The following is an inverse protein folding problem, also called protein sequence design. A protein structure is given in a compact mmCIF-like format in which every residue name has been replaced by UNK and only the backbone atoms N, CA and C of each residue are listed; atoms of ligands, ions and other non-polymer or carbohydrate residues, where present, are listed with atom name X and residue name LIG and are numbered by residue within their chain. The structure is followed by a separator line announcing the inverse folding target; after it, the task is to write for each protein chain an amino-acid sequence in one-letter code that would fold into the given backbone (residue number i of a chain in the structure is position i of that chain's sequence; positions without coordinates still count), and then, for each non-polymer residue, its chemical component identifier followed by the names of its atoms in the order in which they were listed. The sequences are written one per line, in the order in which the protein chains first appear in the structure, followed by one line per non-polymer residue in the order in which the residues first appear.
data_IF_275567437026
#
_entry.id   IF_275567437026
#
_cell.length_a   1.000
_cell.length_b   1.000
_cell.length_c   1.000
_cell.angle_alpha   90.00
_cell.angle_beta   90.00
_cell.angle_gamma   90.00
#
_symmetry.space_group_name_H-M   'P 1'
#
loop_
_entity.id
_entity.type
_entity.pdbx_description
1 polymer ?
#
# COMPACT_ATOMS: atom_id res chain seq x y z
N UNK A 1 16.98 -20.06 27.96
CA UNK A 1 17.50 -19.29 26.86
C UNK A 1 16.62 -19.62 25.62
N UNK A 2 15.75 -18.57 25.48
CA UNK A 2 14.84 -19.02 23.94
C UNK A 2 15.70 -18.55 22.89
N UNK A 3 16.04 -19.19 21.95
CA UNK A 3 16.52 -19.01 20.60
C UNK A 3 15.75 -17.45 20.12
N UNK A 4 15.91 -16.41 19.68
CA UNK A 4 14.95 -15.40 19.04
C UNK A 4 14.89 -15.73 17.44
N UNK A 5 14.10 -16.57 17.40
CA UNK A 5 13.37 -16.08 16.14
C UNK A 5 13.48 -15.84 15.57
N UNK A 6 13.72 -15.73 14.30
CA UNK A 6 14.38 -14.69 13.25
C UNK A 6 13.20 -13.46 12.81
N UNK A 7 12.40 -13.34 13.35
CA UNK A 7 10.76 -12.32 13.08
C UNK A 7 11.37 -11.28 14.52
N UNK A 8 11.85 -11.04 15.39
CA UNK A 8 11.71 -10.22 16.49
C UNK A 8 12.78 -9.22 15.98
N UNK A 9 11.68 -8.06 15.94
CA UNK A 9 12.94 -7.00 15.69
C UNK A 9 13.62 -6.46 16.55
N UNK A 10 14.80 -6.15 17.26
CA UNK A 10 15.65 -5.98 18.06
C UNK A 10 15.27 -4.33 18.72
N UNK A 11 14.40 -3.85 17.99
CA UNK A 11 14.27 -2.16 18.98
C UNK A 11 12.55 -2.27 18.17
N UNK A 12 12.20 -1.21 18.94
CA UNK A 12 10.73 -1.10 19.01
C UNK A 12 10.47 0.43 17.77
N UNK A 13 10.32 -0.07 16.67
CA UNK A 13 9.75 0.92 15.56
C UNK A 13 8.76 1.45 15.58
N UNK A 14 8.43 2.47 14.80
CA UNK A 14 7.11 3.68 14.95
C UNK A 14 7.04 4.20 13.44
N UNK A 15 5.92 4.03 13.18
CA UNK A 15 5.64 4.95 11.69
C UNK A 15 4.38 6.09 12.15
N UNK A 16 5.51 7.39 11.75
CA UNK A 16 4.95 8.77 11.71
C UNK A 16 3.23 8.72 11.25
N UNK A 17 2.35 9.33 11.15
CA UNK A 17 1.13 9.67 10.45
C UNK A 17 1.92 10.32 9.06
N UNK A 18 1.76 10.32 7.91
CA UNK A 18 1.81 10.78 6.86
C UNK A 18 0.87 11.44 6.06
N UNK A 19 1.22 12.94 5.99
CA UNK A 19 0.08 14.02 5.20
C UNK A 19 0.50 14.03 3.80
N UNK A 20 -0.64 14.58 3.12
CA UNK A 20 0.02 14.88 1.67
C UNK A 20 -0.96 16.19 1.47
N UNK A 21 -0.72 17.20 0.83
CA UNK A 21 -0.96 18.46 0.47
C UNK A 21 -2.03 18.39 -0.74
N UNK A 22 -1.73 17.19 -1.41
CA UNK A 22 -3.00 17.43 -2.83
C UNK A 22 -3.68 15.57 -3.10
N UNK A 23 -2.91 14.62 -2.72
CA UNK A 23 -3.64 13.12 -2.63
C UNK A 23 -3.08 12.42 -1.91
N UNK A 24 -3.17 11.41 -1.50
CA UNK A 24 -2.65 10.52 -0.69
C UNK A 24 -3.49 8.93 -1.23
N UNK A 25 -2.46 7.67 -0.98
CA UNK A 25 -3.09 6.86 -1.04
C UNK A 25 -3.03 5.71 -0.35
N UNK A 26 -3.05 4.67 0.31
CA UNK A 26 -2.75 3.70 1.42
C UNK A 26 -3.02 2.17 1.08
N UNK A 27 -2.85 1.47 0.56
CA UNK A 27 -3.06 0.30 0.61
C UNK A 27 -1.70 -0.71 1.30
N UNK A 28 -2.32 -2.24 1.53
CA UNK A 28 -1.52 -3.16 1.83
C UNK A 28 -0.03 -3.17 0.95
N UNK A 29 -0.10 -3.29 -0.20
CA UNK A 29 0.67 -3.62 -0.81
C UNK A 29 1.38 -1.98 -1.60
N UNK A 30 2.82 -1.61 -1.64
CA UNK A 30 3.73 -0.62 -1.76
C UNK A 30 3.46 -0.40 -3.25
N UNK A 31 3.75 -1.56 -4.06
CA UNK A 31 3.40 -1.34 -5.91
C UNK A 31 2.01 -0.67 -6.33
N UNK A 32 0.95 -1.34 -5.40
CA UNK A 32 -0.13 -1.26 -5.57
C UNK A 32 -0.44 0.57 -5.38
N UNK A 33 -0.05 0.76 -3.89
CA UNK A 33 0.14 2.41 -3.82
C UNK A 33 0.24 3.40 -4.51
N UNK A 34 1.29 2.78 -5.42
CA UNK A 34 2.67 3.52 -6.32
C UNK A 34 1.69 3.52 -8.03
N UNK A 35 0.57 2.69 -7.65
CA UNK A 35 0.06 2.25 -9.29
C UNK A 35 -1.41 3.35 -8.69
N UNK A 36 -1.68 3.69 -7.39
CA UNK A 36 -2.83 5.05 -7.40
C UNK A 36 -2.86 6.55 -7.30
N UNK A 37 -0.88 6.14 -7.02
CA UNK A 37 -0.39 7.52 -7.24
C UNK A 37 -0.03 8.61 -8.28
N UNK A 38 0.49 7.03 -9.08
CA UNK A 38 0.59 7.47 -10.60
C UNK A 38 -0.22 7.86 -11.08
N UNK A 39 -1.63 7.38 -10.99
CA UNK A 39 -3.13 7.90 -11.76
C UNK A 39 -3.22 9.16 -11.21
N UNK A 40 -3.02 9.51 -9.61
CA UNK A 40 -3.51 10.69 -9.43
C UNK A 40 -2.79 11.67 -9.78
N UNK A 41 -1.24 11.66 -10.16
CA UNK A 41 -0.51 12.51 -10.98
C UNK A 41 -0.55 12.96 -12.11
N UNK A 42 -1.51 11.83 -13.07
CA UNK A 42 -1.45 11.80 -14.05
C UNK A 42 -2.94 12.80 -14.63
N UNK A 43 -3.34 13.49 -13.37
CA UNK A 43 -4.67 14.37 -13.03
C UNK A 43 -6.23 13.05 -12.90
N UNK A 44 -6.29 12.17 -12.74
CA UNK A 44 -6.91 11.31 -12.04
C UNK A 44 -7.54 11.85 -11.02
N UNK A 45 -8.84 11.11 -10.90
CA UNK A 45 -9.49 11.80 -9.11
C UNK A 45 -9.08 10.66 -8.40
N UNK A 46 -9.98 10.66 -6.55
CA UNK A 46 -9.44 10.04 -5.62
C UNK A 46 -10.21 8.07 -6.10
N UNK A 47 -11.17 8.18 -7.11
CA UNK A 47 -11.89 7.11 -7.52
C UNK A 47 -11.22 6.65 -8.95
N UNK A 48 -10.73 7.01 -9.97
CA UNK A 48 -9.85 6.41 -10.64
C UNK A 48 -8.53 5.94 -9.78
N UNK A 49 -8.07 6.41 -8.57
CA UNK A 49 -6.94 6.00 -7.88
C UNK A 49 -7.46 4.56 -7.28
N UNK A 50 -8.52 4.53 -6.48
CA UNK A 50 -9.03 3.15 -5.70
C UNK A 50 -9.03 2.56 -7.04
N UNK A 51 -9.67 2.64 -8.08
CA UNK A 51 -9.35 1.55 -9.35
C UNK A 51 -8.26 1.00 -9.61
N UNK A 52 -6.98 1.85 -9.79
CA UNK A 52 -6.08 0.99 -10.50
C UNK A 52 -5.17 0.38 -8.86
N UNK A 53 -5.61 1.17 -7.72
CA UNK A 53 -5.09 0.43 -6.41
C UNK A 53 -5.58 -1.05 -6.62
N UNK A 54 -6.67 -1.20 -6.93
CA UNK A 54 -7.88 -2.62 -6.28
C UNK A 54 -7.21 -3.62 -7.65
N UNK A 55 -7.10 -3.01 -8.93
CA UNK A 55 -6.10 -3.61 -9.87
C UNK A 55 -5.34 -3.96 -9.84
N UNK A 56 -3.91 -3.36 -9.51
CA UNK A 56 -2.67 -3.61 -9.33
C UNK A 56 -2.74 -4.56 -7.46
N UNK A 57 -3.53 -4.64 -6.69
CA UNK A 57 -3.71 -5.57 -5.84
C UNK A 57 -4.30 -7.10 -6.11
N UNK A 58 -5.06 -7.01 -7.04
CA UNK A 58 -5.59 -8.25 -7.71
C UNK A 58 -4.16 -9.28 -8.50
N UNK A 59 -3.37 -8.49 -8.61
CA UNK A 59 -2.20 -8.95 -8.91
C UNK A 59 -0.73 -9.40 -7.95
N UNK A 60 -1.06 -7.97 -7.28
CA UNK A 60 0.21 -8.27 -6.24
C UNK A 60 -0.39 -8.99 -4.67
N UNK A 61 -1.28 -8.69 -4.42
CA UNK A 61 -2.09 -9.41 -3.67
C UNK A 61 -2.99 -10.40 -3.68
N UNK A 62 -3.05 -11.76 -4.30
CA UNK A 62 -4.09 -12.48 -4.78
C UNK A 62 -4.88 -12.94 -3.49
N UNK A 63 -4.18 -13.05 -2.80
CA UNK A 63 -4.54 -14.04 -1.60
C UNK A 63 -5.91 -13.35 -1.06
N UNK A 64 -5.95 -11.87 -1.00
CA UNK A 64 -6.56 -10.97 -0.36
C UNK A 64 -7.84 -10.14 -1.11
N UNK A 65 -7.37 -10.35 -2.38
CA UNK A 65 -8.39 -9.68 -3.68
C UNK A 65 -8.47 -10.23 -5.37
N UNK A 66 -9.11 -9.86 -5.51
CA UNK A 66 -10.04 -10.97 -7.05
C UNK A 66 -10.63 -9.80 -7.89
N UNK A 67 -10.57 -10.38 -9.28
CA UNK A 67 -11.77 -10.08 -10.05
C UNK A 67 -12.91 -10.27 -10.00
N UNK A 68 -13.37 -11.23 -9.14
CA UNK A 68 -14.27 -11.79 -9.31
C UNK A 68 -14.78 -12.37 -7.88
#
# INVERSE_FOLDING_TARGET
MATPTSSELPFTSRRSPVYGSHAMVASTQPLATQAGLTILKQGGNAADAAVAVAAALNVTEPCCTGIG
#
